data_IF_737292417041
#
_entry.id   IF_737292417041
#
_cell.length_a   1.000
_cell.length_b   1.000
_cell.length_c   1.000
_cell.angle_alpha   90.00
_cell.angle_beta   90.00
_cell.angle_gamma   90.00
#
_symmetry.space_group_name_H-M   'P 1'
#
loop_
_entity.id
_entity.type
_entity.pdbx_description
1 polymer ?
#
# COMPACT_ATOMS: atom_id res chain seq x y z
N UNK A 1 -10.05 10.85 3.57
CA UNK A 1 -9.47 10.01 4.51
C UNK A 1 -10.37 10.42 6.20
N UNK A 2 -10.04 9.73 6.51
CA UNK A 2 -10.33 9.32 8.27
C UNK A 2 -9.38 9.36 9.23
N UNK A 3 -9.50 10.06 10.56
CA UNK A 3 -8.96 9.63 11.73
C UNK A 3 -9.50 8.86 12.27
N UNK A 4 -8.58 7.38 12.52
CA UNK A 4 -8.97 6.39 13.30
C UNK A 4 -8.41 5.94 14.48
N UNK A 5 -8.63 4.96 14.96
CA UNK A 5 -8.09 4.34 16.17
C UNK A 5 -7.37 3.45 16.00
N UNK A 6 -5.81 3.06 15.70
CA UNK A 6 -5.40 1.95 15.20
C UNK A 6 -4.94 1.00 16.33
N UNK A 7 -5.19 0.33 16.06
CA UNK A 7 -4.68 -1.02 17.41
C UNK A 7 -3.25 -2.03 16.75
N UNK A 8 -2.52 -2.49 17.56
CA UNK A 8 -1.32 -3.35 17.03
C UNK A 8 -1.26 -4.10 18.29
N UNK A 9 -1.38 -5.36 17.86
CA UNK A 9 -1.16 -6.34 18.91
C UNK A 9 -0.04 -7.63 18.31
N UNK A 10 0.15 -8.47 19.24
CA UNK A 10 1.24 -9.01 19.12
C UNK A 10 0.98 -9.92 20.06
N UNK A 11 1.21 -11.53 19.51
CA UNK A 11 0.84 -12.79 20.58
C UNK A 11 2.06 -12.79 21.68
N UNK A 12 2.95 -12.46 22.05
CA UNK A 12 3.77 -12.34 22.65
C UNK A 12 4.63 -11.16 22.61
N UNK A 13 5.23 -10.67 24.03
CA UNK A 13 5.63 -9.56 24.60
C UNK A 13 7.27 -9.49 23.24
N UNK A 14 7.40 -8.69 22.54
CA UNK A 14 8.72 -8.62 21.60
C UNK A 14 9.85 -8.25 22.24
N UNK A 15 10.77 -9.68 22.32
CA UNK A 15 12.11 -9.55 22.89
C UNK A 15 12.68 -8.35 23.06
N UNK A 16 13.03 -7.72 21.49
CA UNK A 16 13.64 -6.16 22.07
C UNK A 16 12.96 -5.26 21.43
N UNK A 17 11.32 -5.13 22.09
CA UNK A 17 10.66 -4.02 21.93
C UNK A 17 11.51 -2.52 22.24
N UNK A 18 11.79 -2.19 21.33
CA UNK A 18 11.90 -0.57 21.43
C UNK A 18 10.70 0.21 21.08
N UNK A 19 10.03 1.68 21.49
CA UNK A 19 9.48 2.46 21.00
C UNK A 19 9.49 2.63 19.49
N UNK A 20 8.43 2.18 18.65
CA UNK A 20 8.33 2.53 17.04
C UNK A 20 8.80 4.17 17.22
N UNK A 21 9.32 4.57 15.76
CA UNK A 21 9.76 5.63 15.57
C UNK A 21 8.79 6.77 15.32
N UNK A 22 7.43 5.96 15.12
CA UNK A 22 6.29 6.91 14.83
C UNK A 22 5.90 7.32 16.33
N UNK A 23 5.98 7.03 17.65
CA UNK A 23 5.27 6.94 18.96
C UNK A 23 4.94 8.81 18.50
N UNK A 24 6.32 9.62 18.28
CA UNK A 24 6.47 10.69 18.68
C UNK A 24 5.02 11.31 17.54
N UNK A 25 4.98 10.79 16.59
CA UNK A 25 3.96 11.50 15.16
C UNK A 25 2.67 11.21 15.39
N UNK A 26 2.37 9.70 15.74
CA UNK A 26 1.07 9.40 15.98
C UNK A 26 0.19 10.27 17.41
N UNK A 27 -0.69 10.70 17.36
CA UNK A 27 -1.20 11.27 18.38
C UNK A 27 -1.75 10.27 19.10
N UNK A 28 -1.77 10.41 20.45
CA UNK A 28 -2.16 9.33 21.75
C UNK A 28 -1.94 8.08 21.65
N UNK A 29 -0.54 7.78 21.36
CA UNK A 29 0.21 6.73 21.14
C UNK A 29 0.48 6.20 22.69
N UNK A 30 -0.04 5.07 22.96
CA UNK A 30 -0.16 4.63 24.32
C UNK A 30 0.15 2.80 24.29
N UNK A 31 0.83 2.08 25.17
CA UNK A 31 0.16 0.46 25.13
C UNK A 31 -1.06 0.49 25.87
N UNK A 32 -1.34 -1.01 25.18
CA UNK A 32 -2.68 -1.59 25.78
C UNK A 32 -2.95 -1.88 27.42
N UNK A 33 -3.87 -1.85 27.80
CA UNK A 33 -4.12 -2.54 29.26
C UNK A 33 -4.51 -4.05 28.90
N UNK A 34 -3.95 -4.76 29.60
CA UNK A 34 -4.34 -6.38 29.53
C UNK A 34 -5.88 -6.24 29.21
N UNK A 35 -6.71 -5.94 29.84
CA UNK A 35 -8.60 -5.84 29.30
C UNK A 35 -8.84 -5.14 28.22
N UNK A 36 -7.99 -4.57 27.44
CA UNK A 36 -7.95 -3.90 26.18
C UNK A 36 -7.34 -5.14 25.25
N UNK A 37 -6.77 -5.86 25.66
CA UNK A 37 -6.10 -7.13 24.39
C UNK A 37 -7.14 -7.84 24.19
N UNK A 38 -7.22 -8.52 23.04
CA UNK A 38 -7.69 -9.74 22.82
C UNK A 38 -7.27 -10.91 23.64
N UNK A 39 -8.09 -11.97 23.49
CA UNK A 39 -7.47 -13.23 24.26
C UNK A 39 -6.04 -13.79 24.07
N UNK A 40 -5.93 -13.64 22.41
CA UNK A 40 -4.64 -14.11 21.78
C UNK A 40 -3.85 -13.10 21.95
N UNK A 41 -3.54 -12.08 22.18
CA UNK A 41 -2.49 -11.22 22.52
C UNK A 41 -1.79 -11.08 24.29
N UNK A 42 -0.50 -10.74 24.17
CA UNK A 42 0.08 -10.44 25.36
C UNK A 42 0.50 -9.25 25.52
N UNK A 43 0.49 -8.70 24.40
CA UNK A 43 1.05 -7.38 23.84
C UNK A 43 0.16 -6.31 22.84
N UNK A 44 0.56 -5.01 22.73
CA UNK A 44 -0.41 -4.12 22.11
C UNK A 44 -0.59 -3.00 22.78
N UNK A 45 -0.48 -1.80 21.48
CA UNK A 45 -0.34 -0.57 21.85
C UNK A 45 -1.58 -0.10 20.21
N UNK A 46 -1.63 1.37 20.96
CA UNK A 46 -2.82 2.36 20.22
C UNK A 46 -2.53 3.47 20.32
N UNK A 47 -2.87 4.04 18.59
CA UNK A 47 -2.53 5.45 18.47
C UNK A 47 -3.50 6.09 17.56
N UNK A 48 -4.05 7.50 17.44
CA UNK A 48 -4.52 8.15 16.39
C UNK A 48 -3.41 7.97 14.73
N UNK A 49 -4.34 6.86 13.79
CA UNK A 49 -4.06 6.80 12.32
C UNK A 49 -5.10 7.83 11.55
N UNK A 50 -4.02 6.93 9.95
CA UNK A 50 -5.27 7.80 9.15
C UNK A 50 -5.46 6.87 8.09
N UNK A 51 -6.71 6.33 7.92
CA UNK A 51 -7.54 5.61 6.59
C UNK A 51 -8.10 6.60 6.04
N UNK A 52 -7.71 5.58 4.35
CA UNK A 52 -7.59 6.20 3.01
C UNK A 52 -8.93 5.25 2.40
N UNK A 53 -9.76 5.50 2.16
CA UNK A 53 -10.42 5.03 0.98
C UNK A 53 -9.48 5.40 -0.41
N UNK A 54 -9.00 4.37 -1.17
CA UNK A 54 -8.32 4.58 -2.31
C UNK A 54 -9.18 4.84 -3.52
N UNK A 55 -10.53 4.70 -3.40
CA UNK A 55 -11.19 4.89 -4.92
C UNK A 55 -11.11 6.26 -4.79
N UNK A 56 -11.97 6.89 -3.31
CA UNK A 56 -11.92 8.09 -3.20
C UNK A 56 -10.36 8.92 -4.05
N UNK A 57 -9.64 8.78 -3.13
CA UNK A 57 -8.37 9.58 -3.07
C UNK A 57 -7.16 9.52 -3.88
N UNK A 58 -7.08 8.32 -4.86
CA UNK A 58 -7.08 8.66 -6.54
C UNK A 58 -7.69 9.16 -7.30
N UNK A 59 -8.79 9.57 -7.25
CA UNK A 59 -9.53 10.53 -7.87
C UNK A 59 -9.32 11.77 -7.67
N UNK A 60 -9.11 11.85 -6.32
CA UNK A 60 -8.57 13.15 -5.41
C UNK A 60 -7.54 13.81 -6.08
N UNK A 61 -6.43 12.88 -6.14
CA UNK A 61 -4.94 13.34 -6.69
C UNK A 61 -5.22 13.19 -8.40
N UNK A 62 -5.74 12.53 -9.42
CA UNK A 62 -5.80 12.70 -10.92
C UNK A 62 -6.77 13.60 -10.81
N UNK A 63 -7.42 14.20 -10.12
CA UNK A 63 -8.65 15.66 -10.15
C UNK A 63 -7.58 16.88 -9.86
N UNK A 64 -6.94 16.81 -9.09
CA UNK A 64 -5.74 17.57 -8.63
C UNK A 64 -4.81 17.82 -9.50
N UNK A 65 -4.23 16.90 -10.32
CA UNK A 65 -3.42 17.08 -11.45
C UNK A 65 -3.67 17.74 -12.49
N UNK A 66 -4.93 17.17 -13.21
CA UNK A 66 -5.45 18.00 -14.15
C UNK A 66 -6.01 19.16 -13.91
N UNK A 67 -6.48 19.45 -12.82
CA UNK A 67 -6.65 20.84 -12.16
C UNK A 67 -5.25 21.93 -12.63
N UNK A 68 -4.12 21.66 -12.02
CA UNK A 68 -3.00 21.92 -12.52
C UNK A 68 -2.59 22.03 -13.69
N UNK A 69 -3.33 21.94 -14.97
CA UNK A 69 -3.11 21.58 -16.37
C UNK A 69 -2.09 20.29 -16.75
N UNK A 70 -2.22 19.49 -16.31
CA UNK A 70 -1.46 18.08 -16.11
C UNK A 70 -2.70 17.40 -17.29
N UNK A 71 -2.33 16.50 -18.36
CA UNK A 71 -3.07 15.70 -19.50
C UNK A 71 -2.98 14.13 -19.31
N UNK A 72 -3.95 13.38 -19.43
CA UNK A 72 -3.94 11.94 -19.15
C UNK A 72 -4.22 11.37 -20.81
N UNK A 73 -3.47 9.91 -20.89
CA UNK A 73 -3.52 9.34 -21.94
C UNK A 73 -3.35 7.85 -21.53
N UNK A 74 -4.67 6.85 -21.75
CA UNK A 74 -4.79 5.54 -21.76
C UNK A 74 -4.04 4.75 -22.85
N UNK A 75 -2.90 3.97 -21.97
CA UNK A 75 -2.08 3.50 -23.23
C UNK A 75 -1.67 2.17 -22.34
N UNK A 76 -1.64 0.95 -23.80
CA UNK A 76 -0.44 0.20 -23.10
C UNK A 76 1.17 -0.25 -23.82
N UNK A 77 1.64 0.02 -23.03
CA UNK A 77 3.10 0.34 -22.83
C UNK A 77 4.05 -1.47 -22.88
N UNK A 78 4.60 -1.28 -23.55
CA UNK A 78 5.62 -2.77 -23.78
C UNK A 78 7.02 -2.47 -23.60
N UNK A 79 7.83 -1.30 -24.31
CA UNK A 79 8.88 -0.42 -23.74
C UNK A 79 8.98 0.71 -23.37
N UNK A 80 9.63 1.31 -22.44
CA UNK A 80 9.75 2.38 -21.70
C UNK A 80 10.13 3.56 -22.91
N UNK A 81 10.62 3.78 -23.97
CA UNK A 81 10.58 4.55 -24.59
C UNK A 81 9.82 4.78 -25.57
N UNK A 82 8.46 4.26 -25.39
CA UNK A 82 7.28 4.67 -26.12
C UNK A 82 6.33 5.66 -25.34
N UNK A 83 6.87 5.83 -24.01
CA UNK A 83 6.84 6.99 -23.55
C UNK A 83 7.37 8.69 -24.02
N UNK A 84 8.37 8.44 -24.44
CA UNK A 84 9.04 9.48 -24.63
C UNK A 84 8.71 9.86 -26.03
N UNK A 85 8.49 11.06 -26.52
CA UNK A 85 8.08 12.32 -27.27
C UNK A 85 9.31 13.12 -27.79
N UNK A 86 9.16 13.99 -28.96
CA UNK A 86 10.08 15.05 -29.41
C UNK A 86 10.12 16.16 -27.85
N UNK A 87 9.25 16.17 -27.45
CA UNK A 87 9.16 17.00 -26.26
C UNK A 87 9.08 16.62 -25.03
N UNK A 88 9.19 15.59 -24.80
CA UNK A 88 9.89 14.95 -23.71
C UNK A 88 11.32 15.20 -22.59
N UNK A 89 11.58 15.85 -22.04
CA UNK A 89 12.43 16.26 -21.09
C UNK A 89 12.89 15.30 -20.47
N UNK A 90 12.09 14.58 -19.31
CA UNK A 90 12.35 14.39 -18.31
C UNK A 90 10.65 12.98 -18.40
N UNK A 91 11.22 11.42 -17.79
CA UNK A 91 10.52 10.56 -18.03
C UNK A 91 10.51 9.91 -16.27
N UNK A 92 9.05 9.98 -15.69
CA UNK A 92 8.89 9.50 -14.54
C UNK A 92 8.41 7.85 -14.23
N UNK A 93 9.38 7.20 -14.32
CA UNK A 93 9.02 5.85 -14.24
C UNK A 93 8.20 5.16 -12.81
N UNK A 94 6.93 5.31 -12.78
CA UNK A 94 6.43 5.05 -11.92
C UNK A 94 5.35 3.45 -11.95
N UNK A 95 5.78 2.28 -13.26
CA UNK A 95 5.03 1.31 -13.53
C UNK A 95 4.47 0.33 -12.48
N UNK A 96 5.77 0.47 -11.09
CA UNK A 96 4.74 -0.55 -9.98
C UNK A 96 5.49 -1.80 -10.23
N UNK A 97 4.31 -2.84 -10.04
CA UNK A 97 4.88 -4.30 -10.61
C UNK A 97 5.32 -4.93 -12.19
N UNK A 98 4.75 -3.92 -13.34
CA UNK A 98 5.07 -4.16 -14.32
C UNK A 98 6.63 -3.21 -14.88
N UNK A 99 7.18 -2.59 -13.79
CA UNK A 99 9.16 -2.39 -13.88
C UNK A 99 9.27 -3.84 -13.80
N UNK A 100 8.72 -4.73 -13.34
CA UNK A 100 9.32 -6.48 -13.74
C UNK A 100 9.74 -6.75 -15.01
N UNK A 101 8.66 -6.49 -15.95
CA UNK A 101 8.17 -7.09 -17.39
C UNK A 101 8.52 -5.98 -18.24
N UNK A 102 8.69 -4.63 -18.05
CA UNK A 102 8.34 -3.46 -18.98
C UNK A 102 10.22 -3.02 -19.71
N UNK A 103 10.29 -3.57 -20.98
CA UNK A 103 11.75 -3.52 -21.49
C UNK A 103 11.71 -2.42 -21.71
N UNK A 104 13.36 -2.03 -21.83
CA UNK A 104 13.88 -0.90 -21.08
C UNK A 104 14.08 -0.86 -19.32
N UNK A 105 13.48 -1.35 -18.41
CA UNK A 105 13.51 -1.19 -17.16
C UNK A 105 14.17 -2.66 -16.53
N UNK A 106 13.19 -3.95 -16.82
CA UNK A 106 13.55 -5.26 -17.03
C UNK A 106 13.71 -5.16 -15.20
N UNK A 107 13.48 -4.79 -14.15
CA UNK A 107 13.68 -4.86 -12.73
C UNK A 107 13.60 -6.38 -11.98
N UNK A 108 14.42 -6.98 -12.35
CA UNK A 108 14.85 -8.65 -12.26
C UNK A 108 14.04 -9.11 -10.59
N UNK A 109 14.12 -7.77 -9.70
CA UNK A 109 14.33 -7.93 -8.43
C UNK A 109 13.00 -7.30 -8.01
N UNK A 110 11.72 -7.09 -8.63
CA UNK A 110 10.64 -6.66 -9.17
C UNK A 110 9.84 -8.23 -8.61
N UNK A 111 9.04 -8.21 -7.79
CA UNK A 111 8.13 -9.38 -7.50
C UNK A 111 6.56 -9.08 -7.14
N UNK A 112 5.69 -10.08 -7.58
CA UNK A 112 3.96 -9.58 -6.68
C UNK A 112 4.02 -10.12 -5.17
N UNK A 113 3.66 -9.84 -3.93
CA UNK A 113 3.07 -10.46 -3.18
C UNK A 113 1.92 -10.13 -2.90
N UNK A 114 1.03 -11.48 -3.22
CA UNK A 114 -0.48 -11.11 -3.51
C UNK A 114 -1.47 -11.07 -2.08
N UNK A 115 -2.54 -10.15 -2.24
CA UNK A 115 -3.40 -9.85 -1.23
C UNK A 115 -5.00 -9.51 -1.30
N UNK A 116 -5.15 -11.00 -0.85
CA UNK A 116 -6.64 -10.78 -1.06
C UNK A 116 -7.58 -10.27 0.49
N UNK A 117 -8.44 -9.44 0.23
CA UNK A 117 -9.11 -8.70 1.43
C UNK A 117 -10.51 -9.06 1.21
N UNK A 118 -12.01 -9.05 1.71
CA UNK A 118 -13.02 -9.31 2.01
C UNK A 118 -13.95 -7.50 2.62
N UNK A 119 -14.33 -7.19 1.75
CA UNK A 119 -14.95 -5.54 1.97
C UNK A 119 -16.03 -6.59 2.45
N UNK A 120 -16.30 -5.40 3.88
CA UNK A 120 -18.10 -5.85 4.63
C UNK A 120 -18.50 -4.70 4.70
N UNK A 121 -19.62 -4.69 4.64
CA UNK A 121 -20.13 -3.18 5.02
C UNK A 121 -20.47 -2.94 7.19
N UNK A 122 -19.66 -1.74 7.54
CA UNK A 122 -19.86 -1.75 9.01
C UNK A 122 -19.19 0.07 8.89
N UNK A 123 -19.76 0.23 10.45
CA UNK A 123 -18.86 2.02 10.36
C UNK A 123 -18.52 1.79 11.80
N UNK A 124 -17.32 0.74 11.52
CA UNK A 124 -16.01 1.16 12.37
C UNK A 124 -15.17 1.85 12.70
N UNK A 125 -14.34 2.80 13.41
CA UNK A 125 -14.06 4.04 13.44
C UNK A 125 -12.67 3.84 13.94
N UNK A 126 -12.20 2.31 14.23
CA UNK A 126 -10.95 2.01 14.31
C UNK A 126 -10.23 0.92 13.43
N UNK A 127 -9.30 0.75 13.13
CA UNK A 127 -8.22 -0.38 12.62
C UNK A 127 -7.96 -1.55 13.54
N UNK A 128 -7.02 -2.47 13.40
CA UNK A 128 -6.56 -3.26 14.01
C UNK A 128 -5.74 -3.88 13.01
N UNK A 129 -4.16 -4.25 13.45
CA UNK A 129 -3.31 -5.20 12.67
C UNK A 129 -2.67 -6.06 13.63
N UNK A 130 -2.78 -7.26 13.04
CA UNK A 130 -2.50 -8.55 14.06
C UNK A 130 -0.40 -8.66 13.85
N UNK A 131 0.23 -8.64 14.58
CA UNK A 131 1.72 -8.59 14.29
C UNK A 131 2.44 -9.78 15.07
N UNK A 132 2.08 -10.85 13.91
CA UNK A 132 2.65 -12.50 14.52
C UNK A 132 4.02 -12.60 13.38
N UNK A 133 5.22 -13.11 13.81
CA UNK A 133 6.19 -13.45 12.79
C UNK A 133 5.93 -14.72 12.06
N UNK A 134 5.05 -15.57 11.70
CA UNK A 134 4.93 -16.21 10.25
C UNK A 134 2.90 -16.11 10.16
N UNK A 135 2.78 -15.99 8.81
CA UNK A 135 1.52 -16.18 8.33
C UNK A 135 -0.20 -15.18 7.68
N UNK A 136 -1.01 -15.68 7.55
CA UNK A 136 -1.77 -14.88 7.00
C UNK A 136 -2.38 -14.26 8.25
N UNK A 137 -1.74 -12.41 8.53
CA UNK A 137 -2.21 -11.75 9.51
C UNK A 137 -3.59 -11.12 9.31
N UNK A 138 -4.58 -11.52 10.46
CA UNK A 138 -5.66 -10.47 10.05
C UNK A 138 -5.49 -8.91 10.73
N UNK A 139 -6.05 -8.14 9.65
CA UNK A 139 -6.21 -6.50 9.45
C UNK A 139 -7.51 -6.53 9.22
N UNK A 140 -8.21 -5.21 10.09
CA UNK A 140 -8.87 -4.47 9.96
C UNK A 140 -8.98 -3.32 9.42
N UNK A 141 -9.11 -2.33 8.62
CA UNK A 141 -9.22 -1.80 7.64
C UNK A 141 -10.14 -0.47 7.30
N UNK A 142 -11.21 0.26 8.12
CA UNK A 142 -12.59 0.94 8.13
C UNK A 142 -11.67 1.78 6.98
N UNK A 143 -12.84 1.99 6.07
CA UNK A 143 -13.03 3.35 4.85
C UNK A 143 -14.17 3.81 4.80
N UNK A 144 -13.84 5.13 4.15
CA UNK A 144 -14.83 6.15 4.59
C UNK A 144 -16.11 5.35 3.20
N UNK A 145 -17.32 5.57 3.83
CA UNK A 145 -18.14 5.17 3.06
C UNK A 145 -18.79 3.74 3.59
N UNK A 146 -19.55 3.59 4.95
CA UNK A 146 -19.82 2.40 5.18
C UNK A 146 -18.59 1.17 5.15
N UNK A 147 -17.67 1.16 4.71
CA UNK A 147 -16.94 -0.34 4.06
C UNK A 147 -15.79 -0.24 4.92
N UNK A 148 -16.08 -1.27 5.23
CA UNK A 148 -14.48 -2.04 5.72
C UNK A 148 -13.69 -3.28 5.32
N UNK A 149 -12.20 -3.20 5.18
CA UNK A 149 -11.54 -4.37 4.61
C UNK A 149 -11.06 -5.03 5.38
N UNK A 150 -11.19 -6.32 5.12
CA UNK A 150 -10.65 -7.69 6.02
C UNK A 150 -9.94 -7.84 5.40
N UNK A 151 -8.32 -8.07 5.93
CA UNK A 151 -7.21 -8.57 5.59
C UNK A 151 -6.80 -9.76 6.18
N UNK A 152 -5.57 -10.36 6.01
CA UNK A 152 -5.25 -10.28 4.63
C UNK A 152 -4.47 -11.41 4.11
N UNK A 153 -4.33 -11.71 2.91
CA UNK A 153 -3.27 -12.61 2.35
C UNK A 153 -1.77 -12.30 2.03
N UNK A 154 -0.70 -12.99 2.13
CA UNK A 154 0.37 -11.77 1.90
C UNK A 154 1.14 -13.68 1.63
N UNK A 155 1.11 -13.72 -0.10
CA UNK A 155 1.74 -14.61 -0.93
C UNK A 155 2.64 -14.58 -1.79
N UNK A 156 3.96 -14.51 -1.53
CA UNK A 156 4.83 -13.99 -2.52
C UNK A 156 4.87 -14.95 -3.84
N UNK A 157 5.24 -14.39 -5.03
CA UNK A 157 5.45 -14.86 -6.36
C UNK A 157 3.83 -15.58 -6.70
N UNK A 158 3.30 -14.82 -6.24
CA UNK A 158 2.32 -15.38 -6.83
C UNK A 158 1.62 -14.37 -7.65
N UNK A 159 0.97 -14.76 -8.94
CA UNK A 159 0.66 -13.83 -10.08
C UNK A 159 -1.08 -13.92 -9.79
N UNK A 160 -1.80 -14.36 -9.41
CA UNK A 160 -3.21 -14.86 -10.28
C UNK A 160 -3.83 -13.87 -8.98
N UNK A 161 -5.12 -13.35 -10.19
CA UNK A 161 -5.88 -12.27 -9.61
C UNK A 161 -7.28 -12.91 -9.51
N UNK A 162 -7.24 -14.45 -9.49
CA UNK A 162 -8.83 -14.98 -9.24
C UNK A 162 -8.76 -14.89 -7.73
N UNK A 163 -10.05 -15.02 -7.29
CA UNK A 163 -10.57 -15.07 -5.86
C UNK A 163 -10.60 -16.23 -5.28
N UNK A 164 -10.08 -16.38 -4.35
CA UNK A 164 -10.01 -17.28 -3.28
C UNK A 164 -11.14 -17.60 -2.61
N UNK A 165 -11.92 -18.43 -2.67
CA UNK A 165 -13.23 -18.09 -1.34
C UNK A 165 -13.13 -18.87 0.08
N UNK A 166 -12.41 -19.86 -0.19
CA UNK A 166 -11.44 -19.98 1.23
C UNK A 166 -10.99 -19.24 1.83
N UNK A 167 -10.00 -18.43 1.30
CA UNK A 167 -9.13 -17.46 2.06
C UNK A 167 -10.29 -16.68 2.77
N UNK A 168 -11.44 -16.11 1.87
CA UNK A 168 -11.95 -15.51 2.19
C UNK A 168 -12.69 -15.79 3.17
N UNK A 169 -13.19 -17.23 3.71
CA UNK A 169 -14.26 -17.64 4.84
C UNK A 169 -12.79 -17.25 5.84
N UNK A 170 -11.64 -17.91 5.65
CA UNK A 170 -10.43 -18.22 6.39
C UNK A 170 -10.25 -16.14 7.07
N UNK A 171 -10.44 -15.30 6.45
CA UNK A 171 -9.97 -13.76 6.57
C UNK A 171 -10.62 -13.51 7.22
N UNK A 172 -12.10 -13.95 7.02
CA UNK A 172 -13.56 -13.53 7.92
C UNK A 172 -13.26 -13.81 9.62
N UNK A 173 -13.03 -15.40 9.64
CA UNK A 173 -12.91 -16.05 10.88
C UNK A 173 -11.54 -15.60 11.60
N UNK A 174 -10.57 -15.42 11.40
CA UNK A 174 -9.50 -14.29 11.92
C UNK A 174 -9.95 -13.36 12.06
N UNK A 175 -10.53 -12.75 11.61
CA UNK A 175 -10.52 -11.13 12.20
C UNK A 175 -11.75 -10.79 13.33
N UNK A 176 -12.94 -11.56 12.88
CA UNK A 176 -14.14 -12.03 14.13
C UNK A 176 -13.23 -13.17 15.76
N UNK A 177 -12.82 -13.80 15.59
CA UNK A 177 -11.40 -14.50 16.61
C UNK A 177 -10.99 -13.46 17.51
N UNK A 178 -10.21 -12.15 16.59
CA UNK A 178 -9.46 -11.00 17.34
C UNK A 178 -10.20 -10.07 17.84
N UNK A 179 -11.64 -9.91 17.02
CA UNK A 179 -12.07 -8.69 17.31
C UNK A 179 -13.80 -8.67 17.11
N UNK A 180 -14.65 -9.45 18.10
CA UNK A 180 -15.92 -9.99 17.59
C UNK A 180 -16.87 -8.81 17.84
N UNK A 181 -16.56 -7.78 18.23
CA UNK A 181 -17.34 -6.27 18.39
C UNK A 181 -17.42 -5.77 16.75
N UNK A 182 -16.68 -6.53 15.52
CA UNK A 182 -16.62 -5.84 13.88
C UNK A 182 -17.80 -6.51 13.83
N UNK A 183 -18.89 -7.62 14.51
CA UNK A 183 -19.73 -7.99 14.00
C UNK A 183 -20.97 -7.28 14.80
N UNK A 184 -21.59 -6.60 14.08
CA UNK A 184 -23.21 -5.56 14.72
C UNK A 184 -24.41 -6.92 15.88
N UNK A 185 -24.56 -6.05 16.69
CA UNK A 185 -25.09 -6.72 17.74
C UNK A 185 -26.36 -7.63 17.25
N UNK A 186 -26.70 -6.91 16.06
CA UNK A 186 -28.23 -7.46 15.36
C UNK A 186 -28.10 -8.64 14.38
N UNK A 187 -26.69 -8.70 14.22
CA UNK A 187 -25.86 -9.52 13.10
C UNK A 187 -25.49 -11.11 13.82
N UNK A 188 -26.17 -12.20 12.57
CA UNK A 188 -24.96 -13.18 13.14
C UNK A 188 -24.09 -13.48 12.17
N UNK A 189 -24.07 -12.68 11.00
CA UNK A 189 -22.82 -12.38 10.39
C UNK A 189 -22.23 -11.22 9.54
N UNK A 190 -21.41 -11.03 9.05
CA UNK A 190 -21.15 -9.87 8.35
C UNK A 190 -21.75 -9.80 6.94
N UNK A 191 -22.23 -8.61 6.52
CA UNK A 191 -22.55 -8.35 5.58
C UNK A 191 -21.51 -8.03 4.08
N UNK A 192 -20.98 -8.84 3.66
CA UNK A 192 -20.25 -8.78 2.04
C UNK A 192 -20.54 -7.77 1.51
N UNK A 193 -20.26 -6.92 0.88
CA UNK A 193 -20.22 -5.93 0.27
C UNK A 193 -19.45 -6.77 -1.26
N UNK A 194 -17.94 -7.48 -1.41
CA UNK A 194 -17.29 -7.99 -2.31
C UNK A 194 -15.81 -8.43 -1.70
N UNK A 195 -14.83 -8.67 -2.64
CA UNK A 195 -13.73 -9.01 -2.67
C UNK A 195 -12.47 -8.52 -3.45
N UNK A 196 -11.78 -8.29 -2.74
CA UNK A 196 -10.41 -7.49 -3.61
C UNK A 196 -9.27 -8.43 -3.64
N UNK A 197 -8.71 -8.89 -4.91
CA UNK A 197 -6.85 -9.14 -5.26
C UNK A 197 -6.06 -8.30 -5.50
N UNK A 198 -5.51 -8.26 -5.06
CA UNK A 198 -4.29 -7.09 -5.21
C UNK A 198 -2.99 -7.51 -5.61
N UNK A 199 -2.24 -7.49 -6.22
CA UNK A 199 -0.30 -7.62 -6.51
C UNK A 199 0.43 -6.72 -5.91
N UNK A 200 0.69 -6.72 -4.66
CA UNK A 200 1.57 -5.85 -4.30
C UNK A 200 3.08 -5.86 -4.90
N UNK A 201 3.58 -4.49 -5.32
CA UNK A 201 4.74 -4.68 -5.96
C UNK A 201 5.86 -4.61 -5.52
N UNK A 202 6.50 -5.48 -4.85
CA UNK A 202 7.33 -5.64 -4.05
C UNK A 202 8.48 -5.75 -4.68
N UNK A 203 9.81 -5.46 -4.26
CA UNK A 203 11.24 -5.11 -4.89
C UNK A 203 12.26 -5.23 -3.93
N UNK A 204 13.08 -6.56 -4.08
CA UNK A 204 13.80 -7.00 -3.54
C UNK A 204 15.10 -5.40 -3.32
N UNK A 205 15.64 -5.23 -2.28
CA UNK A 205 16.32 -4.20 -2.03
C UNK A 205 15.93 -2.97 -1.88
N UNK A 206 14.59 -2.95 -1.48
CA UNK A 206 13.59 -1.92 -1.35
C UNK A 206 13.07 -1.34 -2.19
N UNK A 207 12.69 0.06 -2.23
CA UNK A 207 11.58 0.80 -3.39
C UNK A 207 13.18 1.38 -4.30
N UNK A 208 13.19 1.31 -5.47
CA UNK A 208 14.37 1.78 -6.32
C UNK A 208 13.38 3.65 -6.81
N UNK A 209 14.27 4.54 -5.95
CA UNK A 209 14.44 6.15 -6.32
C UNK A 209 16.02 6.34 -6.85
N UNK A 210 16.02 6.44 -8.10
CA UNK A 210 17.76 6.68 -8.90
C UNK A 210 16.99 7.78 -10.19
N UNK A 211 17.81 7.90 -10.84
CA UNK A 211 17.54 8.55 -12.22
C UNK A 211 18.91 8.45 -12.83
N UNK A 212 18.63 8.66 -14.06
CA UNK A 212 19.94 8.24 -15.06
C UNK A 212 19.23 9.02 -16.17
N UNK A 213 20.70 9.01 -17.15
CA UNK A 213 20.49 10.24 -18.80
C UNK A 213 20.51 8.76 -19.73
N UNK A 214 19.60 9.23 -20.72
CA UNK A 214 19.73 8.21 -21.45
C UNK A 214 19.58 9.23 -22.77
N UNK A 215 20.04 8.56 -23.56
CA UNK A 215 19.70 9.38 -25.35
C UNK A 215 18.70 8.64 -26.41
N UNK A 216 17.97 9.10 -27.03
CA UNK A 216 16.27 8.60 -27.63
C UNK A 216 17.50 8.62 -28.76
N UNK A 217 17.23 7.24 -29.18
CA UNK A 217 17.55 6.96 -30.49
C UNK A 217 16.76 7.77 -31.52
N UNK A 218 15.49 7.73 -31.37
CA UNK A 218 14.32 8.23 -32.40
C UNK A 218 14.53 9.83 -32.13
N UNK A 219 14.79 10.73 -31.43
CA UNK A 219 14.84 12.08 -31.14
C UNK A 219 16.29 12.58 -31.42
N UNK A 220 16.91 12.25 -31.03
CA UNK A 220 18.73 12.34 -30.96
C UNK A 220 18.52 13.24 -29.59
N UNK A 221 18.46 12.75 -28.49
CA UNK A 221 18.05 13.92 -27.31
C UNK A 221 18.54 13.19 -26.04
N UNK A 222 19.29 13.51 -25.02
CA UNK A 222 19.47 13.27 -23.89
C UNK A 222 17.94 13.52 -22.93
N UNK A 223 17.46 12.45 -22.22
CA UNK A 223 16.25 12.19 -21.52
C UNK A 223 16.78 12.01 -20.24
N UNK A 224 15.78 12.68 -19.06
CA UNK A 224 16.40 12.17 -17.87
C UNK A 224 15.38 11.08 -17.39
N UNK A 225 15.41 9.59 -17.30
CA UNK A 225 14.92 8.97 -16.35
C UNK A 225 14.45 8.84 -15.02
N UNK A 226 13.73 9.34 -14.60
CA UNK A 226 13.89 9.01 -13.05
C UNK A 226 12.78 7.53 -12.42
N UNK A 227 13.21 6.78 -11.62
CA UNK A 227 12.80 5.95 -11.43
C UNK A 227 11.52 6.06 -9.88
N UNK A 228 10.91 5.29 -9.57
CA UNK A 228 9.88 5.67 -8.76
C UNK A 228 9.02 4.12 -8.45
N UNK A 229 9.49 3.01 -8.27
CA UNK A 229 8.83 1.71 -7.73
C UNK A 229 9.57 1.15 -6.83
N UNK A 230 8.31 0.43 -6.92
CA UNK A 230 9.09 -1.14 -6.10
C UNK A 230 8.17 -0.82 -4.67
N UNK A 231 7.15 0.00 -4.16
CA UNK A 231 6.51 0.06 -2.91
C UNK A 231 6.39 -1.15 -2.11
N UNK A 232 6.30 -1.90 -2.36
CA UNK A 232 5.82 -3.20 -2.11
C UNK A 232 4.51 -3.39 -1.07
N UNK A 233 3.66 -3.08 0.54
CA UNK A 233 2.70 -3.11 0.78
C UNK A 233 2.42 -1.71 1.19
N UNK A 234 3.49 -1.10 1.40
CA UNK A 234 3.64 0.41 2.08
C UNK A 234 3.46 1.61 0.94
N UNK A 235 2.60 1.47 0.03
CA UNK A 235 2.65 2.33 -1.23
C UNK A 235 2.06 3.73 -0.91
N UNK A 236 0.56 3.23 0.06
CA UNK A 236 0.41 4.60 0.29
C UNK A 236 0.51 5.50 1.48
N UNK A 237 0.99 4.95 2.79
CA UNK A 237 1.96 5.74 3.39
C UNK A 237 3.28 6.52 2.92
N UNK A 238 3.99 5.75 2.52
CA UNK A 238 5.72 6.04 1.38
C UNK A 238 4.86 7.07 0.22
N UNK A 239 3.51 7.14 -0.56
CA UNK A 239 3.45 7.81 -1.19
C UNK A 239 4.33 9.43 -1.51
N UNK A 240 3.67 10.07 -0.79
CA UNK A 240 4.11 11.69 -0.60
C UNK A 240 5.85 11.84 -0.38
N UNK A 241 6.34 11.15 0.40
CA UNK A 241 7.44 10.85 0.56
C UNK A 241 8.84 10.52 -0.08
N UNK A 242 7.98 9.14 -1.01
CA UNK A 242 8.52 9.21 -2.32
C UNK A 242 8.57 9.61 -3.03
N UNK A 243 7.33 10.75 -3.56
CA UNK A 243 7.20 11.62 -4.73
C UNK A 243 8.08 12.72 -4.73
N UNK A 244 8.69 13.60 -3.36
CA UNK A 244 9.36 14.32 -2.65
C UNK A 244 10.66 13.91 -3.28
N UNK A 245 10.88 12.72 -2.67
CA UNK A 245 12.29 12.28 -3.01
C UNK A 245 12.58 11.94 -4.28
N UNK A 246 11.59 11.58 -5.20
CA UNK A 246 12.24 11.42 -6.78
C UNK A 246 12.52 12.91 -7.54
N UNK A 247 11.48 13.88 -6.99
CA UNK A 247 12.07 14.55 -7.51
C UNK A 247 13.32 15.74 -7.09
N UNK A 248 13.84 15.34 -5.89
CA UNK A 248 14.64 15.88 -4.73
C UNK A 248 16.12 15.02 -5.99
N UNK A 249 16.04 14.01 -6.71
CA UNK A 249 16.88 13.28 -7.05
C UNK A 249 16.76 13.51 -8.43
N UNK A 250 15.74 14.10 -9.28
CA UNK A 250 15.71 14.81 -10.65
C UNK A 250 16.17 15.91 -10.68
N UNK A 251 15.89 16.54 -9.48
CA UNK A 251 16.53 18.60 -9.27
C UNK A 251 18.68 18.35 -9.43
N UNK A 252 18.55 16.96 -8.60
CA UNK A 252 20.04 17.21 -8.61
C UNK A 252 21.22 16.46 -9.70
N UNK A 253 20.09 15.72 -10.36
CA UNK A 253 20.88 15.17 -11.77
C UNK A 253 20.81 16.99 -12.80
N UNK A 254 19.57 17.54 -12.80
CA UNK A 254 20.07 18.60 -13.63
C UNK A 254 20.52 19.50 -13.03
N UNK A 255 21.74 19.68 -12.09
CA UNK A 255 22.60 20.35 -11.40
C UNK A 255 23.61 19.93 -12.10
N UNK A 256 23.80 18.86 -11.91
CA UNK A 256 25.26 17.89 -12.44
C UNK A 256 25.48 18.38 -14.13
N UNK A 257 24.62 18.66 -14.53
CA UNK A 257 24.48 18.65 -16.49
C UNK A 257 24.14 20.23 -16.67
#
# INVERSE_FOLDING_TARGET
IMIIDEFEYWESFPQDFSDPWFKTLCHEYRYLRKEELPKSAEFGISYKSVSINPQTYLKYLLNTFISMGGTTQHADISHINECIKSETDILINCSGIHARTLKGVEGSNVYAARGQLVIVQSNINWAFFYREKAGNKPEVIPRSGDEVALGGTYQENNYSTDIDHDAATRIIQRCLAVRPDLLPKDQTQLTIKGYGVGLRPCRKGGIRIDAEWITSEEFDKKILICHNYGHGGAWFESSYGTAKHVIKVMKEMLQMH
#
